data_IF_287293402878
#
_entry.id   IF_287293402878
#
_cell.length_a   1.000
_cell.length_b   1.000
_cell.length_c   1.000
_cell.angle_alpha   90.00
_cell.angle_beta   90.00
_cell.angle_gamma   90.00
#
_symmetry.space_group_name_H-M   'P 1'
#
loop_
_entity.id
_entity.type
_entity.pdbx_description
1 polymer ?
#
# COMPACT_ATOMS: atom_id res chain seq x y z
N UNK A 1 10.12 -41.65 -53.69
CA UNK A 1 9.96 -41.05 -52.92
C UNK A 1 8.46 -40.62 -52.33
N UNK A 2 7.50 -40.73 -51.58
CA UNK A 2 6.13 -40.08 -51.19
C UNK A 2 5.51 -40.75 -50.09
N UNK A 3 5.46 -40.03 -48.99
CA UNK A 3 4.27 -39.80 -48.58
C UNK A 3 3.82 -38.35 -47.75
N UNK A 4 2.28 -37.93 -48.39
CA UNK A 4 2.08 -36.41 -47.81
C UNK A 4 1.21 -36.52 -46.89
N UNK A 5 1.13 -35.38 -45.86
CA UNK A 5 -0.24 -35.30 -44.96
C UNK A 5 -0.74 -35.35 -43.97
N UNK A 6 -0.84 -34.70 -42.97
CA UNK A 6 -1.75 -34.01 -41.76
C UNK A 6 -2.26 -35.18 -40.76
N UNK A 7 -2.43 -34.89 -39.90
CA UNK A 7 -3.34 -34.67 -38.60
C UNK A 7 -2.75 -34.68 -37.27
N UNK A 8 -2.90 -33.69 -36.83
CA UNK A 8 -3.43 -33.46 -34.83
C UNK A 8 -3.22 -34.28 -34.24
N UNK A 9 -2.21 -34.81 -33.00
CA UNK A 9 -2.74 -34.76 -32.07
C UNK A 9 -2.06 -33.71 -30.64
N UNK A 10 -3.38 -33.17 -30.10
CA UNK A 10 -3.73 -32.34 -29.07
C UNK A 10 -3.10 -32.78 -27.68
N UNK A 11 -1.93 -32.23 -27.32
CA UNK A 11 -1.55 -32.65 -25.87
C UNK A 11 -2.07 -31.37 -25.40
N UNK A 12 -3.00 -31.46 -24.20
CA UNK A 12 -3.83 -30.61 -23.42
C UNK A 12 -2.28 -30.42 -22.50
N UNK A 13 -1.73 -28.88 -22.50
CA UNK A 13 -0.64 -28.46 -21.47
C UNK A 13 -2.57 -27.84 -20.53
N UNK A 14 -2.92 -28.61 -19.34
CA UNK A 14 -3.32 -28.60 -18.12
C UNK A 14 -2.06 -27.83 -17.37
N UNK A 15 -2.08 -26.70 -17.36
CA UNK A 15 -1.31 -25.65 -16.45
C UNK A 15 -2.37 -25.72 -15.26
N UNK A 16 -2.44 -26.25 -14.05
CA UNK A 16 -3.07 -25.82 -13.11
C UNK A 16 -2.18 -25.05 -12.69
N UNK A 17 -2.54 -23.86 -12.92
CA UNK A 17 -1.64 -22.66 -11.84
C UNK A 17 -2.76 -22.44 -11.11
N UNK A 18 -1.35 -22.94 -9.56
CA UNK A 18 -2.05 -22.57 -8.61
C UNK A 18 -1.99 -21.14 -8.63
N UNK A 19 -3.53 -20.81 -9.06
CA UNK A 19 -3.23 -19.32 -8.13
C UNK A 19 -3.00 -19.16 -6.77
N UNK A 20 -1.95 -18.43 -6.36
CA UNK A 20 -1.64 -18.41 -5.13
C UNK A 20 -3.17 -17.84 -4.64
N UNK A 21 -3.74 -18.39 -3.97
CA UNK A 21 -5.10 -17.09 -3.24
C UNK A 21 -4.42 -16.02 -2.22
N UNK A 22 -4.66 -15.51 -2.87
CA UNK A 22 -3.89 -13.43 -2.49
C UNK A 22 -5.07 -14.38 -0.82
N UNK A 23 -5.00 -14.84 0.00
CA UNK A 23 -5.71 -14.49 1.57
C UNK A 23 -5.54 -13.25 1.38
N UNK A 24 -6.65 -12.49 0.68
CA UNK A 24 -7.13 -11.18 1.62
C UNK A 24 -7.20 -11.18 2.90
N UNK A 25 -6.90 -10.59 3.15
CA UNK A 25 -7.45 -10.35 4.71
C UNK A 25 -8.52 -10.15 4.95
N UNK A 26 -9.67 -11.06 5.23
CA UNK A 26 -11.38 -10.83 5.62
C UNK A 26 -11.09 -11.00 6.62
N UNK A 27 -10.97 -9.86 7.84
CA UNK A 27 -11.06 -9.85 8.73
C UNK A 27 -12.03 -10.81 9.83
N UNK A 28 -11.67 -10.79 10.43
CA UNK A 28 -13.48 -11.41 11.56
C UNK A 28 -14.12 -10.85 11.27
N UNK A 29 -15.63 -11.08 11.31
CA UNK A 29 -17.06 -10.42 11.25
C UNK A 29 -17.72 -9.90 12.41
N UNK A 30 -18.32 -8.83 12.88
CA UNK A 30 -19.15 -8.81 14.05
C UNK A 30 -20.36 -9.74 13.92
N UNK A 31 -21.12 -10.15 14.95
CA UNK A 31 -22.37 -11.07 14.70
C UNK A 31 -23.47 -9.86 13.76
N UNK A 32 -23.58 -8.66 13.68
CA UNK A 32 -24.09 -7.74 12.80
C UNK A 32 -23.85 -8.23 11.49
N UNK A 33 -22.45 -8.05 11.22
CA UNK A 33 -21.89 -8.89 10.04
C UNK A 33 -20.63 -8.27 9.24
N UNK A 34 -20.68 -6.60 10.05
CA UNK A 34 -20.03 -5.71 9.98
C UNK A 34 -18.25 -6.43 9.65
N UNK A 35 -17.46 -5.42 9.33
CA UNK A 35 -15.74 -5.95 9.87
C UNK A 35 -15.85 -5.27 11.41
N UNK A 36 -15.01 -6.85 11.56
CA UNK A 36 -14.74 -6.50 13.30
C UNK A 36 -13.47 -5.48 13.04
N UNK A 37 -13.29 -4.52 13.72
CA UNK A 37 -12.01 -3.38 13.41
C UNK A 37 -11.48 -3.05 14.72
N UNK A 38 -11.58 -4.32 15.32
CA UNK A 38 -10.56 -4.73 16.76
C UNK A 38 -9.49 -4.67 16.31
N UNK A 39 -8.62 -4.60 16.97
CA UNK A 39 -7.41 -4.68 16.60
C UNK A 39 -6.22 -3.16 17.39
N UNK A 40 -4.54 -3.11 17.46
CA UNK A 40 -4.25 -2.11 17.53
C UNK A 40 -3.71 -1.20 16.11
N UNK A 41 -4.28 0.01 16.01
CA UNK A 41 -4.46 0.86 14.53
C UNK A 41 -3.34 1.83 14.94
N UNK A 42 -2.79 2.05 13.74
CA UNK A 42 -1.05 3.36 13.30
C UNK A 42 -2.15 4.22 12.36
N UNK A 43 -1.80 5.15 12.57
CA UNK A 43 -2.25 6.30 11.45
C UNK A 43 -1.34 6.55 10.13
N UNK A 44 -0.10 5.70 10.75
CA UNK A 44 1.23 6.14 9.64
C UNK A 44 0.80 4.86 8.40
N UNK A 45 -0.39 4.38 8.42
CA UNK A 45 0.19 3.84 7.25
C UNK A 45 -0.40 4.14 5.97
N UNK A 46 0.03 4.25 4.83
CA UNK A 46 -0.14 4.61 3.18
C UNK A 46 -1.34 4.49 2.73
N UNK A 47 -1.86 3.21 3.33
CA UNK A 47 -3.77 3.17 3.11
C UNK A 47 -4.03 3.19 4.52
N UNK A 48 -4.93 4.83 4.49
CA UNK A 48 -6.22 5.09 5.01
C UNK A 48 -7.36 3.70 5.26
N UNK A 49 -7.83 4.01 6.79
CA UNK A 49 -9.21 3.42 6.77
C UNK A 49 -10.32 3.99 5.74
N UNK A 50 -10.48 4.91 5.81
CA UNK A 50 -11.62 5.60 4.91
C UNK A 50 -10.91 6.43 3.94
N UNK A 51 -11.89 6.42 2.85
CA UNK A 51 -11.07 6.06 1.10
C UNK A 51 -11.04 7.99 1.28
N UNK A 52 -9.84 8.78 0.79
CA UNK A 52 -10.22 9.95 0.71
C UNK A 52 -11.27 10.81 -0.76
N UNK A 53 -11.46 11.89 -0.14
CA UNK A 53 -13.12 11.98 -0.82
C UNK A 53 -12.59 12.49 -1.98
N UNK A 54 -11.27 13.25 -2.15
CA UNK A 54 -10.78 13.51 -3.53
C UNK A 54 -10.58 11.84 -4.57
N UNK A 55 -10.27 11.24 -4.22
CA UNK A 55 -10.70 9.36 -4.59
C UNK A 55 -11.80 8.61 -4.91
N UNK A 56 -12.64 9.57 -4.52
CA UNK A 56 -13.95 8.34 -3.96
C UNK A 56 -14.49 7.88 -5.40
N UNK A 57 -14.16 8.39 -6.22
CA UNK A 57 -14.63 7.48 -7.47
C UNK A 57 -13.84 6.65 -7.96
N UNK A 58 -12.53 6.68 -7.48
CA UNK A 58 -11.53 5.86 -8.38
C UNK A 58 -11.42 4.66 -7.51
N UNK A 59 -12.21 3.89 -8.13
CA UNK A 59 -11.83 1.85 -7.65
C UNK A 59 -10.96 1.51 -7.53
N UNK A 60 -9.88 1.37 -8.31
CA UNK A 60 -8.13 1.20 -8.02
C UNK A 60 -7.37 2.07 -8.58
N UNK A 61 -6.10 2.43 -7.54
CA UNK A 61 -4.93 3.13 -8.36
C UNK A 61 -4.09 2.37 -9.42
N UNK A 62 -3.52 3.16 -10.14
CA UNK A 62 -2.43 2.08 -11.18
C UNK A 62 -1.40 1.83 -10.48
N UNK A 63 -0.82 1.45 -11.21
CA UNK A 63 0.91 1.37 -10.69
C UNK A 63 1.78 2.14 -10.74
N UNK A 64 1.46 3.26 -11.44
CA UNK A 64 2.15 4.68 -11.43
C UNK A 64 2.10 5.50 -10.30
N UNK A 65 0.41 5.57 -10.01
CA UNK A 65 0.05 6.29 -8.81
C UNK A 65 0.36 5.49 -7.31
N UNK A 66 0.66 4.41 -7.69
CA UNK A 66 0.85 3.94 -6.49
C UNK A 66 2.74 3.71 -6.21
N UNK A 67 3.25 3.90 -7.25
CA UNK A 67 4.69 4.24 -7.24
C UNK A 67 5.28 5.54 -6.87
N UNK A 68 3.90 6.53 -6.77
CA UNK A 68 4.23 7.92 -6.83
C UNK A 68 4.09 7.91 -5.17
N UNK A 69 3.02 7.50 -4.84
CA UNK A 69 2.86 7.40 -3.34
C UNK A 69 3.76 6.70 -2.27
N UNK A 70 4.13 5.69 -2.89
CA UNK A 70 5.63 5.15 -2.23
C UNK A 70 6.63 6.13 -1.95
N UNK A 71 6.88 6.50 -3.67
CA UNK A 71 7.87 7.63 -3.23
C UNK A 71 7.96 8.65 -2.61
N UNK A 72 6.50 9.13 -2.55
CA UNK A 72 6.95 10.61 -1.68
C UNK A 72 6.28 10.25 -0.04
N UNK A 73 5.66 8.77 0.17
CA UNK A 73 6.20 8.73 2.07
C UNK A 73 7.07 8.05 2.30
N UNK A 74 8.35 7.94 1.36
CA UNK A 74 9.92 7.54 1.35
C UNK A 74 10.31 8.77 1.62
N UNK A 75 10.28 9.67 0.81
CA UNK A 75 10.82 11.27 0.57
C UNK A 75 10.67 11.93 1.72
N UNK A 76 9.30 11.86 2.40
CA UNK A 76 8.38 12.84 3.68
C UNK A 76 9.51 12.18 4.80
N UNK A 77 9.75 10.81 4.77
CA UNK A 77 10.39 9.67 5.93
C UNK A 77 11.67 10.73 6.28
N UNK A 78 12.64 10.71 4.83
CA UNK A 78 13.81 11.00 4.57
C UNK A 78 13.84 12.59 5.41
N UNK A 79 13.09 13.33 4.80
CA UNK A 79 12.90 14.88 5.36
C UNK A 79 12.94 14.51 6.39
N UNK A 80 12.03 14.27 6.84
CA UNK A 80 11.41 14.18 8.43
C UNK A 80 12.79 13.67 9.31
N UNK A 81 13.74 12.94 8.75
CA UNK A 81 14.49 12.32 9.80
C UNK A 81 15.73 13.52 9.57
N UNK A 82 16.00 14.29 8.82
CA UNK A 82 17.29 15.25 8.66
C UNK A 82 17.11 16.25 10.14
N UNK A 83 18.94 16.31 10.44
CA UNK A 83 18.85 16.55 11.45
C UNK A 83 18.48 18.10 11.41
N UNK A 84 17.91 18.29 12.55
CA UNK A 84 17.57 19.83 13.11
C UNK A 84 18.42 20.59 13.18
N UNK A 85 18.15 22.25 12.43
CA UNK A 85 19.17 23.44 12.52
C UNK A 85 19.63 23.49 14.18
N UNK A 86 21.25 23.87 14.50
CA UNK A 86 21.38 23.72 15.66
C UNK A 86 21.09 25.68 15.81
N UNK A 87 19.99 26.09 16.81
CA UNK A 87 19.86 27.67 17.11
C UNK A 87 20.44 27.50 18.07
N UNK A 88 20.33 29.37 18.29
CA UNK A 88 21.23 29.74 19.51
C UNK A 88 19.67 30.54 20.40
N UNK A 89 18.73 31.45 19.15
CA UNK A 89 17.47 31.58 19.65
C UNK A 89 16.83 30.92 19.83
N UNK A 90 15.91 31.31 20.89
CA UNK A 90 14.49 30.42 20.89
C UNK A 90 13.24 29.91 19.93
N UNK A 91 13.02 29.27 20.11
CA UNK A 91 11.43 28.93 18.74
C UNK A 91 10.32 30.21 18.71
N UNK A 92 9.78 30.55 17.50
CA UNK A 92 8.63 31.38 18.04
C UNK A 92 7.67 30.48 18.97
N UNK A 93 7.08 31.84 19.93
CA UNK A 93 5.52 30.71 20.36
C UNK A 93 5.02 29.81 19.67
N UNK A 94 4.72 28.46 19.88
CA UNK A 94 4.16 27.66 19.07
C UNK A 94 5.10 26.83 18.02
N UNK A 95 6.57 27.28 17.78
CA UNK A 95 6.87 26.83 16.84
C UNK A 95 7.19 25.49 16.85
N UNK A 96 7.68 24.54 15.97
CA UNK A 96 7.95 23.30 15.54
C UNK A 96 9.08 22.99 16.43
N UNK A 97 9.25 22.17 17.40
CA UNK A 97 10.60 21.68 18.12
C UNK A 97 10.86 20.80 17.36
N UNK A 98 10.45 19.80 16.79
CA UNK A 98 10.61 18.43 15.77
C UNK A 98 10.36 17.31 16.55
N UNK A 99 10.47 16.15 16.32
CA UNK A 99 10.70 15.10 17.11
C UNK A 99 11.45 14.21 16.73
N UNK A 100 11.89 13.51 17.90
CA UNK A 100 13.08 12.43 17.95
C UNK A 100 12.83 11.24 16.73
N UNK A 101 11.61 10.72 16.45
CA UNK A 101 11.73 9.74 15.49
C UNK A 101 10.39 10.42 14.36
N UNK A 102 10.16 9.55 13.62
CA UNK A 102 9.70 9.77 12.32
C UNK A 102 7.91 9.47 13.49
N UNK A 103 7.73 9.33 14.26
CA UNK A 103 6.49 8.96 14.65
C UNK A 103 5.52 10.51 15.18
N UNK A 104 6.39 11.49 15.73
CA UNK A 104 6.08 12.31 16.10
C UNK A 104 5.61 13.57 15.13
N UNK A 105 5.99 12.84 13.83
CA UNK A 105 5.90 14.10 12.94
C UNK A 105 4.77 13.46 11.62
#
# INVERSE_FOLDING_TARGET
MKFPGSVVYASLFAFVLGVPQLVCAQGSRLPDGKPDLQGVWDFRTLTPLQRPDDRAAQSQLTPEEIAEIEENARQAAIDADQPSEVRTEPLPVGGNVGGYNNYWF
#
